data_IF_462953475472
#
_entry.id   IF_462953475472
#
_cell.length_a   1.000
_cell.length_b   1.000
_cell.length_c   1.000
_cell.angle_alpha   90.00
_cell.angle_beta   90.00
_cell.angle_gamma   90.00
#
_symmetry.space_group_name_H-M   'P 1'
#
loop_
_entity.id
_entity.type
_entity.pdbx_description
1 polymer ?
#
# COMPACT_ATOMS: atom_id res chain seq x y z
N UNK A 1 13.52 8.16 -4.32
CA UNK A 1 12.50 7.73 -3.43
C UNK A 1 12.08 9.19 -2.86
N UNK A 2 10.98 9.65 -2.42
CA UNK A 2 10.44 11.00 -1.33
C UNK A 2 11.66 10.43 -0.18
N UNK A 3 11.46 9.89 0.37
CA UNK A 3 12.80 9.64 1.64
C UNK A 3 13.66 9.96 1.60
N UNK A 4 14.17 9.73 0.37
CA UNK A 4 15.63 10.02 0.12
C UNK A 4 15.94 11.68 0.13
N UNK A 5 15.18 11.91 -0.59
CA UNK A 5 15.15 13.46 -1.14
C UNK A 5 14.76 14.20 0.44
N UNK A 6 14.10 13.74 1.26
CA UNK A 6 14.10 14.06 2.43
C UNK A 6 15.21 14.22 3.59
N UNK A 7 15.14 13.01 2.96
CA UNK A 7 17.05 12.96 3.93
C UNK A 7 18.56 13.76 3.27
N UNK A 8 18.22 14.29 2.00
CA UNK A 8 19.20 15.17 1.63
C UNK A 8 18.58 16.53 2.30
N UNK A 9 17.48 16.51 2.31
CA UNK A 9 17.30 17.82 2.87
C UNK A 9 17.34 18.15 4.59
N UNK A 10 17.49 16.98 5.02
CA UNK A 10 18.10 17.12 6.60
C UNK A 10 18.90 16.93 6.41
N UNK A 11 19.98 16.85 6.05
CA UNK A 11 21.69 16.63 6.01
C UNK A 11 22.00 17.91 5.41
N UNK A 12 21.03 18.36 4.38
CA UNK A 12 21.48 20.13 4.34
C UNK A 12 21.34 21.04 5.59
N UNK A 13 20.63 20.85 6.11
CA UNK A 13 19.56 21.57 7.26
C UNK A 13 20.64 21.47 8.11
N UNK A 14 21.53 20.68 8.39
CA UNK A 14 22.97 20.26 9.42
C UNK A 14 23.69 20.62 8.60
N UNK A 15 23.87 21.18 7.55
CA UNK A 15 25.36 22.10 6.61
C UNK A 15 26.21 21.17 5.81
N UNK A 16 25.81 20.08 5.36
CA UNK A 16 26.12 18.93 4.38
C UNK A 16 25.46 19.32 2.88
N UNK A 17 26.79 19.09 2.29
CA UNK A 17 26.52 20.12 0.59
C UNK A 17 26.65 18.93 -0.36
N UNK A 18 25.34 18.84 -0.82
CA UNK A 18 24.31 17.53 -1.52
C UNK A 18 24.14 18.45 -2.86
N UNK A 19 24.22 17.87 -3.79
CA UNK A 19 23.49 18.12 -5.23
C UNK A 19 22.72 16.54 -5.78
N UNK A 20 21.29 16.70 -6.35
CA UNK A 20 20.98 15.79 -6.83
C UNK A 20 20.66 16.69 -8.39
N UNK A 21 21.27 15.23 -9.37
CA UNK A 21 21.84 15.75 -10.96
C UNK A 21 20.24 15.27 -11.19
N UNK A 22 19.59 15.81 -12.84
CA UNK A 22 18.27 15.26 -12.86
C UNK A 22 18.20 13.63 -13.84
N UNK A 23 19.32 13.04 -14.03
CA UNK A 23 19.70 11.84 -14.37
C UNK A 23 19.24 10.88 -12.88
N UNK A 24 19.34 11.57 -11.82
CA UNK A 24 19.22 11.05 -10.08
C UNK A 24 20.76 10.97 -9.50
N UNK A 25 21.37 11.28 -10.20
CA UNK A 25 22.99 10.88 -9.62
C UNK A 25 23.17 12.09 -8.10
N UNK A 26 23.17 11.54 -7.11
CA UNK A 26 23.57 12.18 -6.09
C UNK A 26 25.09 12.24 -5.91
N UNK A 27 25.74 13.86 -5.87
CA UNK A 27 26.50 14.06 -5.35
C UNK A 27 26.79 14.67 -3.99
N UNK A 28 28.22 14.42 -3.44
CA UNK A 28 28.28 15.12 -1.92
C UNK A 28 29.70 15.30 -1.98
N UNK A 29 29.50 16.88 -0.98
CA UNK A 29 31.24 17.12 -1.36
C UNK A 29 31.03 17.35 0.64
N UNK A 30 32.55 16.80 1.04
CA UNK A 30 32.45 16.27 2.60
C UNK A 30 32.84 17.84 2.75
N UNK A 31 32.14 17.61 4.20
CA UNK A 31 32.69 18.73 5.15
C UNK A 31 33.08 18.81 6.98
N UNK A 32 33.64 19.38 7.07
CA UNK A 32 34.17 19.16 8.08
C UNK A 32 33.31 18.74 9.22
N UNK A 33 32.07 19.27 9.33
CA UNK A 33 30.85 18.83 10.49
C UNK A 33 29.33 18.67 10.20
N UNK A 34 28.92 18.71 10.92
CA UNK A 34 27.06 18.83 10.82
C UNK A 34 26.77 19.30 11.97
N UNK A 35 25.70 19.90 11.83
CA UNK A 35 25.32 20.84 13.00
C UNK A 35 23.88 19.82 13.40
N UNK A 36 23.32 20.73 14.16
CA UNK A 36 21.78 20.54 14.71
C UNK A 36 20.76 20.91 13.92
N UNK A 37 19.53 20.83 13.87
CA UNK A 37 18.45 20.85 12.92
C UNK A 37 17.02 20.65 13.53
N UNK A 38 16.07 21.08 12.97
CA UNK A 38 15.09 21.08 13.24
C UNK A 38 14.11 20.30 11.45
N UNK A 39 13.78 19.70 11.45
CA UNK A 39 12.86 18.96 10.71
C UNK A 39 11.58 18.73 10.99
N UNK A 40 10.28 18.69 9.84
CA UNK A 40 9.38 18.17 9.76
C UNK A 40 9.33 16.91 8.72
N UNK A 41 9.26 15.63 9.45
CA UNK A 41 9.25 14.57 8.43
C UNK A 41 8.33 14.30 7.13
N UNK A 42 8.59 13.76 6.32
CA UNK A 42 7.06 13.72 4.94
C UNK A 42 6.72 13.07 5.56
N UNK A 43 4.96 13.03 5.05
CA UNK A 43 3.96 12.56 5.36
C UNK A 43 4.22 10.58 5.03
N UNK A 44 3.33 9.75 5.57
CA UNK A 44 3.52 8.57 4.72
C UNK A 44 2.54 8.11 3.78
N UNK A 45 3.50 8.37 2.47
CA UNK A 45 2.77 7.75 1.03
C UNK A 45 2.17 6.10 1.49
N UNK A 46 2.77 5.54 1.74
CA UNK A 46 2.73 4.29 2.09
C UNK A 46 1.00 3.88 2.72
N UNK A 47 1.09 4.66 4.14
CA UNK A 47 -0.24 4.49 4.47
C UNK A 47 -1.31 5.04 3.84
N UNK A 48 -0.98 6.09 3.23
CA UNK A 48 -2.29 6.89 2.39
C UNK A 48 -2.78 6.00 1.39
N UNK A 49 -1.75 5.19 0.88
CA UNK A 49 -2.41 3.87 -0.37
C UNK A 49 -3.06 3.37 0.24
N UNK A 50 -2.30 2.81 1.44
CA UNK A 50 -3.48 1.29 1.88
C UNK A 50 -4.82 2.30 2.71
N UNK A 51 -4.79 3.69 3.21
CA UNK A 51 -5.95 4.01 3.57
C UNK A 51 -7.37 4.37 2.40
N UNK A 52 -6.34 4.55 1.30
CA UNK A 52 -7.14 4.43 -0.15
C UNK A 52 -7.70 3.21 -0.43
N UNK A 53 -6.84 2.67 -1.20
CA UNK A 53 -7.28 1.10 -1.00
C UNK A 53 -8.48 0.93 0.20
N UNK A 54 -8.45 0.93 1.24
CA UNK A 54 -9.53 0.37 2.27
C UNK A 54 -10.71 1.16 1.44
N UNK A 55 -10.54 2.23 1.45
CA UNK A 55 -12.01 2.94 1.01
C UNK A 55 -12.30 2.15 -0.39
N UNK A 56 -11.90 1.70 -1.25
CA UNK A 56 -12.40 0.90 -2.20
C UNK A 56 -13.04 -0.31 -2.08
N UNK A 57 -12.22 -1.18 -1.08
CA UNK A 57 -12.31 -2.47 -1.00
C UNK A 57 -13.86 -2.61 -0.35
N UNK A 58 -13.63 -1.88 0.66
CA UNK A 58 -15.01 -1.71 1.74
C UNK A 58 -16.22 -0.31 1.46
N UNK A 59 -16.10 -0.16 0.03
CA UNK A 59 -16.87 0.70 -0.03
C UNK A 59 -17.37 2.11 0.83
N UNK A 60 -15.83 2.89 1.27
CA UNK A 60 -15.81 3.64 2.16
C UNK A 60 -15.60 4.99 1.62
N UNK A 61 -15.53 6.29 2.23
CA UNK A 61 -14.94 7.37 2.09
C UNK A 61 -14.09 8.15 3.25
N UNK A 62 -12.59 8.27 2.75
CA UNK A 62 -11.81 8.42 4.00
C UNK A 62 -10.89 9.89 3.88
N UNK A 63 -10.82 10.63 4.17
CA UNK A 63 -9.81 11.53 4.11
C UNK A 63 -8.69 11.32 4.61
N UNK A 64 -7.56 10.97 4.41
CA UNK A 64 -6.07 11.00 4.61
C UNK A 64 -5.36 12.44 4.52
N UNK A 65 -5.37 13.12 5.90
CA UNK A 65 -4.74 14.15 5.80
C UNK A 65 -3.22 14.14 5.85
N UNK A 66 -2.40 15.22 5.15
CA UNK A 66 -1.00 14.96 4.95
C UNK A 66 -0.72 14.31 3.89
N UNK A 67 -1.56 13.81 3.30
CA UNK A 67 -1.47 13.05 2.01
C UNK A 67 -1.17 13.86 0.78
N UNK A 68 -0.01 13.89 0.19
CA UNK A 68 0.34 14.56 -1.05
C UNK A 68 0.54 14.09 -2.39
N UNK A 69 -0.55 14.73 -3.19
CA UNK A 69 -0.60 14.52 -5.01
C UNK A 69 0.93 14.03 -5.38
N UNK A 70 2.23 15.36 -5.14
CA UNK A 70 3.26 14.88 -6.03
C UNK A 70 3.91 13.58 -5.47
N UNK A 71 3.80 13.27 -4.14
CA UNK A 71 4.35 11.81 -3.93
C UNK A 71 3.50 10.74 -4.61
N UNK A 72 2.67 11.00 -4.30
CA UNK A 72 1.47 9.48 -4.90
C UNK A 72 1.36 9.48 -6.44
N UNK A 73 1.36 10.65 -7.61
CA UNK A 73 0.31 10.63 -8.55
C UNK A 73 0.75 9.34 -9.61
N UNK A 74 1.36 8.70 -9.55
CA UNK A 74 1.76 7.16 -10.32
C UNK A 74 0.64 5.98 -9.36
N UNK A 75 0.46 6.42 -7.95
CA UNK A 75 -0.61 5.53 -7.17
C UNK A 75 -2.02 6.50 -7.98
N UNK A 76 -2.46 7.48 -7.65
CA UNK A 76 -3.84 8.11 -7.46
C UNK A 76 -4.20 7.99 -9.55
N UNK A 77 -3.18 7.83 -10.52
CA UNK A 77 -3.49 7.27 -11.38
C UNK A 77 -4.12 5.57 -11.32
N UNK A 78 -3.47 5.19 -11.19
CA UNK A 78 -3.50 3.55 -10.81
C UNK A 78 -5.28 3.67 -9.99
N UNK A 79 -5.26 3.83 -8.90
CA UNK A 79 -6.23 4.54 -8.34
C UNK A 79 -8.06 4.62 -9.27
N UNK A 80 -8.20 6.08 -9.83
CA UNK A 80 -8.80 6.03 -10.70
C UNK A 80 -9.32 5.40 -11.83
N UNK A 81 -7.51 4.42 -12.22
CA UNK A 81 -7.90 3.34 -13.38
C UNK A 81 -8.96 2.11 -12.77
N UNK A 82 -8.89 1.87 -11.56
CA UNK A 82 -9.63 0.93 -10.98
C UNK A 82 -11.03 1.20 -10.79
N UNK A 83 -11.14 2.53 -10.52
CA UNK A 83 -12.47 3.06 -10.21
C UNK A 83 -13.01 3.59 -9.03
N UNK A 84 -11.56 3.94 -8.51
CA UNK A 84 -11.84 4.97 -7.22
C UNK A 84 -11.90 6.29 -7.57
N UNK A 85 -12.33 7.37 -6.80
CA UNK A 85 -12.49 8.40 -6.89
C UNK A 85 -11.94 9.42 -5.54
N UNK A 86 -11.44 10.52 -6.11
CA UNK A 86 -10.38 11.05 -5.29
C UNK A 86 -10.22 13.06 -5.73
N UNK A 87 -10.53 13.35 -4.24
CA UNK A 87 -10.19 15.21 -4.31
C UNK A 87 -9.47 15.54 -3.29
N UNK A 88 -8.65 16.67 -3.76
CA UNK A 88 -7.04 16.86 -3.69
C UNK A 88 -7.26 18.04 -2.99
N UNK A 89 -7.25 18.60 -1.91
CA UNK A 89 -7.13 19.78 -1.47
C UNK A 89 -5.68 19.99 -0.44
N UNK A 90 -5.46 21.48 0.22
CA UNK A 90 -4.10 21.90 0.83
C UNK A 90 -3.69 20.98 1.83
N UNK A 91 -4.97 20.47 2.53
CA UNK A 91 -4.79 19.58 3.83
C UNK A 91 -4.34 18.37 3.91
N UNK A 92 -4.87 17.42 2.40
CA UNK A 92 -4.74 15.96 2.12
C UNK A 92 -5.13 15.76 0.67
N UNK A 93 -6.00 14.21 0.84
CA UNK A 93 -6.41 13.35 -0.32
C UNK A 93 -7.71 12.93 0.61
N UNK A 94 -8.97 13.34 -0.05
CA UNK A 94 -10.35 12.19 -0.16
C UNK A 94 -9.92 11.19 -1.09
N UNK A 95 -10.38 10.08 -0.11
CA UNK A 95 -10.72 9.01 -1.39
C UNK A 95 -11.63 7.89 -0.71
N UNK A 96 -12.96 7.50 -2.23
CA UNK A 96 -13.69 6.81 -1.93
C UNK A 96 -14.52 5.53 -3.21
N UNK A 97 -14.97 5.11 -2.85
CA UNK A 97 -15.65 3.97 -4.02
C UNK A 97 -17.32 4.81 -3.93
N UNK A 98 -17.13 4.90 -6.07
CA UNK A 98 -17.70 6.15 -6.30
C UNK A 98 -19.63 5.45 -6.04
N UNK A 99 -19.45 3.94 -6.20
CA UNK A 99 -20.42 3.08 -6.45
C UNK A 99 -21.04 2.15 -7.38
N UNK A 100 -19.57 2.80 -8.45
CA UNK A 100 -19.97 1.84 -10.18
C UNK A 100 -19.19 0.81 -9.61
N UNK A 101 -18.49 -0.18 -10.66
CA UNK A 101 -17.94 -1.37 -11.09
C UNK A 101 -16.78 -0.93 -11.00
N UNK A 102 -15.89 -1.87 -10.09
CA UNK A 102 -14.12 -2.18 -9.89
C UNK A 102 -13.65 -2.67 -11.73
N UNK A 103 -12.45 -1.84 -11.88
CA UNK A 103 -12.16 -2.56 -13.17
C UNK A 103 -11.00 -3.60 -12.98
N UNK A 104 -11.00 -4.24 -13.51
CA UNK A 104 -9.89 -4.91 -13.44
C UNK A 104 -8.31 -4.18 -14.34
N UNK A 105 -6.77 -4.50 -13.56
CA UNK A 105 -5.60 -4.20 -14.50
C UNK A 105 -4.83 -4.70 -14.34
N UNK A 106 -3.84 -4.46 -15.69
CA UNK A 106 -2.45 -5.01 -15.49
C UNK A 106 -0.92 -3.57 -14.76
N UNK A 107 -0.54 -4.55 -13.97
CA UNK A 107 0.55 -3.46 -12.65
C UNK A 107 1.64 -3.87 -12.83
N UNK A 108 2.59 -3.34 -13.17
CA UNK A 108 3.53 -3.60 -12.67
C UNK A 108 3.98 -2.82 -11.57
N UNK A 109 5.16 -3.41 -10.70
CA UNK A 109 5.39 -2.79 -9.73
C UNK A 109 7.17 -2.01 -10.18
N UNK A 110 7.74 -1.27 -9.94
CA UNK A 110 8.91 -0.48 -10.46
C UNK A 110 9.14 0.92 -9.43
N UNK A 111 10.67 0.84 -8.86
CA UNK A 111 11.50 2.09 -8.40
C UNK A 111 10.70 3.40 -8.45
N UNK A 112 10.45 4.23 -7.74
CA UNK A 112 9.87 5.53 -7.45
C UNK A 112 10.59 6.64 -8.80
N UNK A 113 9.82 7.23 -9.39
CA UNK A 113 8.20 7.00 -9.12
C UNK A 113 7.66 6.02 -10.02
N UNK A 114 7.45 4.75 -10.47
CA UNK A 114 7.01 4.18 -10.84
C UNK A 114 5.95 3.57 -9.34
N UNK A 115 4.82 2.64 -10.12
CA UNK A 115 3.96 1.96 -9.00
C UNK A 115 4.83 1.10 -8.01
N UNK A 116 4.74 1.81 -6.84
CA UNK A 116 5.50 1.13 -5.76
C UNK A 116 4.89 -0.42 -5.64
N UNK A 117 6.11 -1.06 -5.32
CA UNK A 117 5.85 -2.54 -4.61
C UNK A 117 5.23 -2.42 -3.02
N UNK A 118 5.23 -1.44 -2.05
CA UNK A 118 4.49 -1.64 -1.07
C UNK A 118 2.91 -1.22 -1.03
N UNK A 119 3.05 -0.74 -2.45
CA UNK A 119 1.34 -0.04 -3.04
C UNK A 119 0.74 -1.60 -3.28
N UNK A 120 1.26 -2.17 -4.00
CA UNK A 120 0.50 -3.46 -4.23
C UNK A 120 -0.40 -4.42 -3.52
N UNK A 121 -0.38 -4.34 -2.04
CA UNK A 121 -0.85 -5.74 -1.55
C UNK A 121 -2.20 -5.22 -1.24
N UNK A 122 -2.24 -4.07 -0.50
CA UNK A 122 -3.68 -3.17 -0.10
C UNK A 122 -4.67 -3.32 -1.47
N UNK A 123 -3.67 -2.96 -2.66
CA UNK A 123 -4.92 -2.55 -3.79
C UNK A 123 -5.03 -3.82 -4.57
N UNK A 124 -4.04 -5.23 -4.50
CA UNK A 124 -4.53 -6.56 -4.96
C UNK A 124 -6.36 -7.03 -4.06
N UNK A 125 -6.39 -6.78 -2.26
CA UNK A 125 -7.57 -6.37 -1.76
C UNK A 125 -8.89 -6.08 -2.57
N UNK A 126 -8.34 -4.44 -3.06
CA UNK A 126 -9.60 -4.01 -3.54
C UNK A 126 -9.80 -4.83 -5.14
N UNK A 127 -8.32 -5.54 -5.85
CA UNK A 127 -8.94 -6.02 -7.10
C UNK A 127 -9.62 -6.86 -6.93
N UNK A 128 -9.37 -7.71 -5.71
CA UNK A 128 -10.46 -8.94 -5.65
C UNK A 128 -11.58 -8.61 -5.81
N UNK A 129 -12.52 -7.52 -5.69
CA UNK A 129 -13.55 -6.94 -5.99
C UNK A 129 -13.55 -6.51 -7.31
N UNK A 130 -12.83 -6.25 -8.17
CA UNK A 130 -12.61 -5.69 -9.46
C UNK A 130 -13.25 -6.69 -10.52
N UNK A 131 -14.10 -6.16 -11.77
CA UNK A 131 -14.77 -7.52 -12.51
C UNK A 131 -13.56 -7.81 -13.39
N UNK A 132 -13.07 -8.69 -13.76
CA UNK A 132 -12.12 -9.37 -14.90
C UNK A 132 -10.84 -10.08 -14.01
N UNK A 133 -10.37 -10.01 -14.74
CA UNK A 133 -8.85 -10.29 -14.41
C UNK A 133 -7.55 -9.21 -14.46
N UNK A 134 -7.01 -9.37 -13.07
CA UNK A 134 -5.90 -8.23 -13.39
C UNK A 134 -4.68 -9.18 -13.06
N UNK A 135 -3.86 -8.25 -13.18
CA UNK A 135 -2.42 -8.74 -13.41
C UNK A 135 -1.39 -7.97 -12.72
N UNK A 136 -0.63 -8.89 -11.97
CA UNK A 136 0.06 -7.88 -10.87
C UNK A 136 1.45 -8.60 -11.47
N UNK A 137 2.14 -7.44 -11.57
CA UNK A 137 3.70 -7.98 -11.53
C UNK A 137 5.01 -7.26 -10.72
N UNK A 138 5.64 -8.23 -9.87
CA UNK A 138 6.01 -7.88 -8.92
C UNK A 138 7.52 -7.38 -9.39
N UNK A 139 8.45 -6.62 -9.33
CA UNK A 139 9.71 -6.42 -9.98
C UNK A 139 10.65 -6.13 -9.05
N UNK A 140 10.43 -5.75 -7.85
CA UNK A 140 11.63 -5.60 -6.91
C UNK A 140 11.72 -6.56 -6.28
N UNK A 141 10.73 -6.85 -5.69
CA UNK A 141 10.92 -8.31 -4.40
C UNK A 141 10.55 -9.52 -4.95
N UNK A 142 11.44 -10.83 -4.42
CA UNK A 142 11.38 -11.76 -5.05
C UNK A 142 10.31 -12.64 -4.18
N UNK A 143 9.92 -12.07 -2.78
CA UNK A 143 9.12 -13.20 -2.13
C UNK A 143 7.84 -11.93 -1.49
N UNK A 144 6.88 -11.05 -1.93
CA UNK A 144 6.04 -10.25 -1.88
C UNK A 144 4.76 -10.71 -1.99
N UNK A 145 4.27 -11.96 -2.70
CA UNK A 145 2.97 -12.14 -3.14
C UNK A 145 2.05 -13.26 -1.96
N UNK A 146 3.15 -13.50 -1.03
CA UNK A 146 2.62 -14.53 0.08
C UNK A 146 1.03 -14.04 0.64
N UNK A 147 0.59 -12.59 1.22
CA UNK A 147 -0.65 -12.60 1.75
C UNK A 147 -1.48 -13.15 0.90
N UNK A 148 -1.64 -13.35 -1.06
CA UNK A 148 -2.69 -14.09 -1.85
C UNK A 148 -3.09 -14.95 -1.11
N UNK A 149 -2.16 -16.02 -0.73
CA UNK A 149 -2.79 -17.09 0.32
C UNK A 149 -3.95 -17.04 1.46
N UNK A 150 -3.97 -15.89 1.92
CA UNK A 150 -5.19 -15.68 3.28
C UNK A 150 -6.31 -14.87 2.46
N UNK A 151 -5.84 -14.45 1.34
CA UNK A 151 -6.95 -14.03 0.25
C UNK A 151 -7.92 -15.08 -0.18
N UNK A 152 -6.86 -16.25 -0.66
CA UNK A 152 -7.87 -17.19 -1.37
C UNK A 152 -8.72 -17.81 -0.40
N UNK A 153 -8.04 -17.85 1.31
CA UNK A 153 -8.55 -19.05 2.58
C UNK A 153 -9.72 -17.88 2.49
N UNK A 154 -9.91 -16.70 2.57
CA UNK A 154 -11.38 -15.90 2.11
C UNK A 154 -12.22 -16.06 1.10
N UNK A 155 -11.84 -16.84 0.07
CA UNK A 155 -12.37 -17.24 -1.04
C UNK A 155 -12.09 -16.59 -2.34
N UNK A 156 -11.07 -16.00 -2.39
CA UNK A 156 -10.54 -15.02 -3.54
C UNK A 156 -9.96 -15.81 -4.51
N UNK A 157 -10.00 -15.35 -6.07
CA UNK A 157 -9.32 -16.75 -6.69
C UNK A 157 -8.19 -15.39 -7.66
N UNK A 158 -6.98 -15.92 -6.64
CA UNK A 158 -5.74 -15.36 -7.05
C UNK A 158 -5.08 -16.68 -7.75
N UNK A 159 -4.31 -16.68 -8.48
CA UNK A 159 -3.38 -17.69 -9.00
C UNK A 159 -1.37 -17.43 -9.09
N UNK A 160 -0.39 -17.60 -8.63
CA UNK A 160 0.63 -17.42 -9.07
C UNK A 160 1.65 -18.17 -9.77
N UNK A 161 2.33 -17.47 -10.68
CA UNK A 161 3.19 -17.61 -12.00
C UNK A 161 4.56 -16.72 -11.53
N UNK A 162 5.43 -17.74 -12.09
CA UNK A 162 7.18 -17.56 -12.05
C UNK A 162 7.38 -16.88 -13.23
N UNK A 163 6.76 -16.53 -14.55
CA UNK A 163 6.65 -16.17 -15.64
C UNK A 163 6.47 -14.59 -14.99
N UNK A 164 7.12 -13.62 -16.13
CA UNK A 164 6.94 -12.32 -15.64
C UNK A 164 5.70 -12.37 -16.62
N UNK A 165 4.64 -11.32 -16.26
CA UNK A 165 3.26 -11.19 -16.53
C UNK A 165 3.05 -10.04 -17.16
N UNK A 166 4.70 -9.31 -16.67
CA UNK A 166 4.16 -7.43 -17.45
C UNK A 166 5.35 -7.59 -18.26
N UNK A 167 5.53 -5.85 -18.70
CA UNK A 167 6.07 -5.50 -20.04
C UNK A 167 7.59 -5.84 -19.71
N UNK A 168 8.12 -5.41 -18.37
CA UNK A 168 9.53 -5.59 -18.08
C UNK A 168 10.02 -6.68 -17.42
N UNK A 169 11.39 -7.48 -17.39
CA UNK A 169 12.27 -8.30 -16.55
C UNK A 169 12.17 -8.31 -15.30
N UNK A 170 11.39 -9.14 -14.41
CA UNK A 170 12.09 -8.59 -12.67
C UNK A 170 13.57 -8.61 -12.26
N UNK A 171 13.67 -8.43 -11.43
CA UNK A 171 15.26 -8.30 -10.82
C UNK A 171 15.34 -9.56 -10.18
N UNK A 172 14.53 -11.02 -10.97
CA UNK A 172 14.92 -12.15 -10.50
C UNK A 172 14.19 -13.12 -11.35
N UNK A 173 13.54 -13.21 -12.39
CA UNK A 173 12.75 -13.61 -13.48
C UNK A 173 13.53 -14.98 -13.57
N UNK A 174 14.32 -14.99 -13.47
CA UNK A 174 15.20 -16.09 -13.91
C UNK A 174 15.94 -17.61 -12.70
N UNK A 175 15.19 -16.76 -11.53
CA UNK A 175 15.53 -16.97 -10.26
C UNK A 175 14.53 -18.14 -9.41
N UNK A 176 13.75 -18.51 -10.30
CA UNK A 176 12.37 -19.53 -9.99
C UNK A 176 11.73 -18.97 -8.73
N UNK A 177 11.05 -17.20 -8.85
CA UNK A 177 10.37 -17.06 -7.61
C UNK A 177 8.62 -16.60 -8.15
N UNK A 178 7.84 -16.86 -7.15
CA UNK A 178 6.69 -16.68 -7.64
C UNK A 178 6.10 -15.13 -7.15
N UNK A 179 6.13 -14.62 -8.61
CA UNK A 179 6.36 -12.86 -8.86
C UNK A 179 5.24 -12.35 -9.68
N UNK A 180 4.52 -13.03 -10.50
CA UNK A 180 3.30 -12.47 -11.26
C UNK A 180 2.10 -13.28 -10.49
N UNK A 181 0.93 -12.62 -10.40
CA UNK A 181 0.02 -12.89 -9.95
C UNK A 181 -1.67 -12.16 -10.97
N UNK A 182 -2.23 -13.39 -11.07
CA UNK A 182 -3.89 -12.84 -11.54
C UNK A 182 -4.39 -13.21 -10.87
N UNK A 183 -5.17 -11.96 -11.16
CA UNK A 183 -6.84 -11.65 -9.63
C UNK A 183 -7.72 -12.14 -10.37
N UNK A 184 -8.63 -12.97 -10.38
CA UNK A 184 -9.77 -13.42 -10.88
C UNK A 184 -10.94 -12.31 -10.04
N UNK A 185 -11.97 -11.56 -10.20
CA UNK A 185 -12.82 -11.00 -9.56
C UNK A 185 -13.88 -10.59 -10.26
N UNK A 186 -15.47 -10.08 -9.62
CA UNK A 186 -15.36 -10.14 -8.39
C UNK A 186 -15.60 -11.22 -7.76
N UNK A 187 -15.21 -11.37 -6.49
CA UNK A 187 -15.31 -12.28 -5.16
C UNK A 187 -16.16 -11.49 -4.14
N UNK A 188 -16.83 -12.03 -3.41
CA UNK A 188 -17.22 -11.47 -2.03
C UNK A 188 -16.39 -12.74 -1.41
N UNK A 189 -15.65 -11.73 -0.26
CA UNK A 189 -14.52 -12.19 0.51
C UNK A 189 -15.58 -13.17 1.50
N UNK A 190 -15.38 -14.02 2.18
CA UNK A 190 -15.65 -14.50 3.61
C UNK A 190 -15.24 -14.46 4.81
N UNK A 191 -15.84 -14.38 6.19
CA UNK A 191 -14.34 -14.03 7.39
C UNK A 191 -13.81 -15.28 7.30
N UNK A 192 -12.55 -15.21 7.92
CA UNK A 192 -11.26 -15.93 8.09
C UNK A 192 -11.01 -15.93 9.53
N UNK A 193 -10.26 -16.87 9.90
CA UNK A 193 -9.07 -17.09 11.18
C UNK A 193 -7.69 -16.26 10.66
N UNK A 194 -7.34 -15.46 10.04
CA UNK A 194 -6.29 -14.78 9.56
C UNK A 194 -4.77 -14.55 11.26
N UNK A 195 -3.26 -14.69 10.27
CA UNK A 195 -2.38 -14.40 11.31
C UNK A 195 -1.28 -13.61 9.97
N UNK A 196 -1.27 -12.77 10.88
CA UNK A 196 -0.31 -11.11 10.39
C UNK A 196 0.89 -12.01 10.19
N UNK A 197 1.77 -12.19 9.40
CA UNK A 197 3.26 -12.98 9.42
C UNK A 197 4.01 -11.46 9.45
N UNK A 198 3.77 -10.47 9.04
CA UNK A 198 4.78 -9.19 8.79
C UNK A 198 3.87 -7.77 8.97
N UNK A 199 4.56 -6.84 8.77
CA UNK A 199 4.22 -5.80 9.07
C UNK A 199 4.01 -4.90 7.66
N UNK A 200 4.36 -5.36 6.32
CA UNK A 200 4.12 -4.85 5.54
C UNK A 200 2.87 -5.44 4.65
N UNK A 201 2.70 -6.70 4.54
CA UNK A 201 1.34 -7.21 4.44
C UNK A 201 0.34 -7.14 5.57
N UNK A 202 0.57 -6.98 6.54
CA UNK A 202 -0.57 -6.83 7.82
C UNK A 202 -1.55 -6.14 7.25
N UNK A 203 -1.41 -4.91 6.87
CA UNK A 203 -2.78 -3.79 7.03
C UNK A 203 -3.48 -4.25 5.01
N UNK A 204 -3.07 -5.14 4.51
CA UNK A 204 -3.48 -6.00 3.72
C UNK A 204 -4.71 -6.89 4.37
N UNK A 205 -4.29 -7.83 5.10
CA UNK A 205 -4.60 -8.63 5.96
C UNK A 205 -6.04 -8.27 6.58
N UNK A 206 -6.16 -7.08 7.33
CA UNK A 206 -6.98 -5.96 7.33
C UNK A 206 -7.89 -5.24 6.83
N UNK A 207 -7.97 -4.97 5.71
CA UNK A 207 -8.05 -4.51 4.74
C UNK A 207 -9.38 -5.60 4.55
N UNK A 208 -9.22 -6.91 3.84
CA UNK A 208 -9.26 -8.01 3.80
C UNK A 208 -10.55 -8.48 4.48
N UNK A 209 -10.06 -8.91 5.86
CA UNK A 209 -11.20 -9.12 7.07
C UNK A 209 -12.17 -7.78 6.96
N UNK A 210 -12.05 -6.54 7.30
CA UNK A 210 -12.80 -5.35 7.11
C UNK A 210 -13.99 -5.86 5.42
N UNK A 211 -13.36 -6.00 4.17
CA UNK A 211 -14.15 -6.11 3.40
C UNK A 211 -15.04 -7.33 2.90
N UNK A 212 -14.47 -8.14 4.04
CA UNK A 212 -15.34 -9.57 4.08
C UNK A 212 -16.87 -9.76 4.99
N UNK A 213 -17.05 -10.98 3.99
CA UNK A 213 -18.96 -10.80 4.56
C UNK A 213 -18.41 -11.90 5.89
N UNK A 214 -19.36 -11.73 6.84
CA UNK A 214 -19.16 -12.44 8.57
C UNK A 214 -18.20 -11.94 9.16
N UNK A 215 -17.57 -12.33 10.06
CA UNK A 215 -16.36 -12.29 11.23
C UNK A 215 -14.99 -12.59 11.29
N UNK A 216 -14.30 -12.36 11.00
CA UNK A 216 -12.84 -12.60 11.01
C UNK A 216 -12.48 -12.40 11.73
N UNK A 217 -11.05 -13.54 12.25
CA UNK A 217 -10.80 -12.96 13.41
C UNK A 217 -9.02 -13.15 13.37
N UNK A 218 -8.78 -11.85 13.32
CA UNK A 218 -7.17 -11.48 12.90
C UNK A 218 -6.25 -11.56 14.22
N UNK A 219 -5.30 -12.24 13.72
CA UNK A 219 -4.04 -12.60 14.60
C UNK A 219 -2.78 -11.69 14.57
N UNK A 220 -1.58 -11.40 15.69
CA UNK A 220 -0.74 -10.61 15.15
C UNK A 220 -0.70 -9.23 14.88
N UNK A 221 -1.67 -8.63 15.29
CA UNK A 221 -2.11 -6.98 15.18
C UNK A 221 -0.99 -6.15 15.60
N UNK A 222 -0.27 -6.42 16.60
CA UNK A 222 0.80 -5.56 17.32
C UNK A 222 1.96 -5.71 16.37
N UNK A 223 2.40 -6.20 14.86
CA UNK A 223 3.32 -6.24 14.12
C UNK A 223 2.81 -5.00 13.23
N UNK A 224 1.43 -4.83 13.10
CA UNK A 224 1.06 -3.03 12.17
C UNK A 224 1.23 -2.24 13.37
N UNK A 225 1.63 -2.31 14.47
CA UNK A 225 1.49 -0.62 15.31
C UNK A 225 2.65 -0.03 15.02
N UNK A 226 3.63 -1.17 14.79
CA UNK A 226 5.31 -1.43 14.41
C UNK A 226 5.30 0.18 12.97
N UNK A 227 4.40 -0.16 12.11
CA UNK A 227 4.60 1.44 11.22
C UNK A 227 2.98 1.44 10.80
N UNK A 228 2.34 1.34 11.59
CA UNK A 228 0.73 2.35 11.56
C UNK A 228 0.54 2.86 12.98
N UNK A 229 0.82 4.42 13.04
CA UNK A 229 0.23 4.73 14.44
C UNK A 229 -1.40 4.82 14.73
N UNK A 230 -1.41 4.85 16.05
CA UNK A 230 -3.26 4.99 16.46
C UNK A 230 -3.68 4.08 15.22
N UNK A 231 -3.30 2.83 15.04
CA UNK A 231 -4.30 2.05 14.15
C UNK A 231 -5.92 1.61 14.16
N UNK A 232 -5.55 0.96 15.60
CA UNK A 232 -6.92 0.90 16.16
C UNK A 232 -8.21 1.52 16.29
N UNK A 233 -7.78 2.98 16.31
CA UNK A 233 -8.94 4.58 17.02
C UNK A 233 -8.94 4.83 15.54
N UNK A 234 -7.70 4.88 14.38
CA UNK A 234 -8.86 5.05 13.33
C UNK A 234 -9.84 4.26 12.68
N UNK A 235 -9.74 3.09 13.11
CA UNK A 235 -10.35 2.05 12.55
C UNK A 235 -11.84 2.48 13.69
N UNK A 236 -12.35 2.48 14.60
CA UNK A 236 -13.32 2.70 15.21
C UNK A 236 -13.90 4.18 14.74
N UNK A 237 -12.55 5.29 14.85
CA UNK A 237 -13.40 6.50 13.75
C UNK A 237 -14.00 6.72 12.66
N UNK A 238 -13.39 5.55 12.18
CA UNK A 238 -13.69 5.61 10.46
C UNK A 238 -14.87 4.15 10.65
N UNK A 239 -15.41 3.89 11.35
CA UNK A 239 -16.57 3.18 11.81
C UNK A 239 -16.39 1.71 11.71
N UNK A 240 -15.25 0.90 11.18
CA UNK A 240 -15.28 -0.39 11.37
C UNK A 240 -15.81 -1.24 12.65
N UNK A 241 -16.36 -2.14 12.76
CA UNK A 241 -16.92 -3.13 13.93
C UNK A 241 -15.99 -4.16 14.08
N UNK A 242 -14.79 -3.57 15.10
CA UNK A 242 -13.84 -3.95 15.25
C UNK A 242 -13.89 -4.60 17.08
N UNK A 243 -13.73 -5.66 17.49
CA UNK A 243 -13.58 -5.75 18.78
C UNK A 243 -12.26 -6.48 19.32
N UNK A 244 -11.48 -5.87 20.45
CA UNK A 244 -10.18 -6.30 20.50
C UNK A 244 -10.73 -7.64 21.72
N UNK A 245 -10.19 -8.87 22.00
CA UNK A 245 -10.57 -9.59 23.03
C UNK A 245 -9.91 -9.48 24.44
N UNK A 246 -10.87 -8.66 25.50
CA UNK A 246 -9.98 -8.68 26.30
C UNK A 246 -9.54 -7.30 27.17
N UNK A 247 -9.80 -6.12 26.26
CA UNK A 247 -9.92 -4.60 26.78
C UNK A 247 -11.43 -4.38 26.78
N UNK A 248 -12.25 -4.30 28.42
CA UNK A 248 -13.17 -4.04 28.32
C UNK A 248 -13.24 -2.81 27.74
N UNK A 249 -13.96 -2.08 26.85
CA UNK A 249 -14.46 -0.82 26.33
C UNK A 249 -15.00 -0.27 27.58
N UNK A 250 -14.11 0.67 28.26
CA UNK A 250 -14.98 1.68 29.56
C UNK A 250 -15.40 2.94 28.60
#
# INVERSE_FOLDING_TARGET
EPEIEDLICVLQKMGAIIAMDTDRTIRITGVDRLGGYNHRALPDRLEAASWASAALATEGNIYVRGAQQRSMMTFLNTYRKVGGAFEIDDEGIRFWHPGGQLKSIALETDVHPGFQTDWQQPLVVALTQATGLSIIHETVYESRLGFTSALNQMGAHIQLYRECLGSSDCRFGQRNFLHSAVVSGPTKLQGADLVIPDLRGGFSYLIAALAAQGTSRVHGIDLINRGYENFMEKLVELGAKVELPGKALG
#
